data_IF_915804014970
#
_entry.id   IF_915804014970
#
_cell.length_a   1.000
_cell.length_b   1.000
_cell.length_c   1.000
_cell.angle_alpha   90.00
_cell.angle_beta   90.00
_cell.angle_gamma   90.00
#
_symmetry.space_group_name_H-M   'P 1'
#
loop_
_entity.id
_entity.type
_entity.pdbx_description
1 polymer ?
#
# COMPACT_ATOMS: atom_id res chain seq x y z
N UNK A 1 -24.31 7.06 -1.92
CA UNK A 1 -22.80 7.15 -2.37
C UNK A 1 -24.06 7.23 -4.17
N UNK A 2 -23.35 8.22 -5.24
CA UNK A 2 -23.97 7.96 -6.60
C UNK A 2 -24.26 6.80 -7.33
N UNK A 3 -22.82 5.78 -7.08
CA UNK A 3 -23.70 4.18 -7.51
C UNK A 3 -24.46 3.49 -6.32
N UNK A 4 -24.74 4.11 -5.38
CA UNK A 4 -26.06 3.60 -4.59
C UNK A 4 -27.29 3.92 -5.00
N UNK A 5 -27.69 5.01 -5.26
CA UNK A 5 -28.59 5.85 -5.57
C UNK A 5 -28.48 5.59 -7.13
N UNK A 6 -28.32 5.11 -7.97
CA UNK A 6 -28.09 4.19 -9.36
C UNK A 6 -27.93 2.79 -9.62
N UNK A 7 -28.59 1.96 -10.27
CA UNK A 7 -28.33 0.91 -10.03
C UNK A 7 -27.29 0.13 -11.23
N UNK A 8 -26.30 1.09 -10.99
CA UNK A 8 -24.72 0.36 -12.02
C UNK A 8 -24.33 -1.00 -11.52
N UNK A 9 -24.86 -1.50 -10.60
CA UNK A 9 -24.19 -2.32 -9.71
C UNK A 9 -25.30 -3.47 -10.92
N UNK A 10 -24.46 -4.59 -11.93
CA UNK A 10 -25.33 -5.74 -12.44
C UNK A 10 -25.09 -6.86 -11.81
N UNK A 11 -24.40 -7.32 -11.05
CA UNK A 11 -24.34 -8.86 -10.43
C UNK A 11 -23.45 -8.67 -9.15
N UNK A 12 -22.99 -7.47 -8.50
CA UNK A 12 -22.31 -7.58 -7.62
C UNK A 12 -20.65 -6.50 -7.79
N UNK A 13 -20.64 -7.26 -8.80
CA UNK A 13 -19.24 -6.16 -9.87
C UNK A 13 -19.66 -5.23 -11.21
N UNK A 14 -18.38 -4.28 -11.38
CA UNK A 14 -18.78 -3.61 -12.29
C UNK A 14 -16.81 -2.93 -12.93
N UNK A 15 -17.52 -3.62 -14.04
CA UNK A 15 -15.76 -3.17 -14.38
C UNK A 15 -15.49 -1.52 -14.86
N UNK A 16 -14.61 -1.63 -14.46
CA UNK A 16 -14.30 0.26 -14.68
C UNK A 16 -13.89 0.77 -16.01
N UNK A 17 -13.89 0.06 -17.05
CA UNK A 17 -14.37 0.21 -18.56
C UNK A 17 -15.22 0.47 -18.64
N UNK A 18 -16.65 -0.53 -17.98
CA UNK A 18 -18.03 -0.14 -18.21
C UNK A 18 -18.25 0.82 -17.53
N UNK A 19 -18.53 1.08 -16.54
CA UNK A 19 -18.21 2.26 -15.58
C UNK A 19 -18.44 3.92 -16.65
N UNK A 20 -17.24 3.43 -17.47
CA UNK A 20 -16.80 4.77 -17.93
C UNK A 20 -17.64 5.10 -18.96
N UNK A 21 -17.66 4.27 -19.90
CA UNK A 21 -18.92 3.82 -20.49
C UNK A 21 -20.59 4.20 -20.04
N UNK A 22 -21.04 3.89 -18.82
CA UNK A 22 -22.06 3.98 -18.88
C UNK A 22 -22.27 5.43 -18.24
N UNK A 23 -21.67 6.04 -17.20
CA UNK A 23 -21.43 7.29 -17.18
C UNK A 23 -21.25 8.40 -18.94
N UNK A 24 -20.42 7.80 -19.79
CA UNK A 24 -21.37 8.04 -21.31
C UNK A 24 -21.99 8.01 -22.13
N UNK A 25 -22.98 7.12 -21.70
CA UNK A 25 -24.05 6.16 -22.33
C UNK A 25 -25.55 7.30 -21.74
N UNK A 26 -25.47 7.38 -20.49
CA UNK A 26 -26.56 7.83 -19.75
C UNK A 26 -26.47 9.59 -19.40
N UNK A 27 -27.62 10.32 -20.16
CA UNK A 27 -27.19 11.31 -19.91
C UNK A 27 -27.88 11.90 -18.01
N UNK A 28 -28.62 10.84 -17.75
CA UNK A 28 -29.23 10.81 -16.31
C UNK A 28 -28.11 10.97 -15.22
N UNK A 29 -26.49 10.52 -15.84
CA UNK A 29 -25.81 10.97 -14.81
C UNK A 29 -24.70 12.09 -14.81
N UNK A 30 -24.10 12.39 -13.66
CA UNK A 30 -22.86 13.20 -13.58
C UNK A 30 -22.02 13.40 -14.55
N UNK A 31 -22.03 14.70 -15.21
CA UNK A 31 -21.03 14.98 -16.48
C UNK A 31 -20.05 14.90 -15.85
N UNK A 32 -18.81 13.63 -16.30
CA UNK A 32 -17.59 13.72 -16.00
C UNK A 32 -16.71 14.84 -17.06
N UNK A 33 -15.85 15.31 -16.77
CA UNK A 33 -15.03 16.44 -17.81
C UNK A 33 -13.76 15.64 -18.56
N UNK A 34 -13.72 14.02 -18.22
CA UNK A 34 -13.16 13.10 -19.17
C UNK A 34 -13.17 11.75 -17.86
N UNK A 35 -12.77 10.31 -18.80
CA UNK A 35 -12.37 9.01 -17.86
C UNK A 35 -11.17 9.08 -16.90
N UNK A 36 -10.42 10.14 -16.94
CA UNK A 36 -9.34 10.79 -15.92
C UNK A 36 -9.76 11.14 -14.44
N UNK A 37 -11.30 11.66 -14.61
CA UNK A 37 -11.76 12.43 -13.54
C UNK A 37 -12.75 10.80 -12.64
N UNK A 38 -13.18 9.68 -13.41
CA UNK A 38 -13.34 8.53 -12.67
C UNK A 38 -12.30 7.39 -12.28
N UNK A 39 -10.95 8.02 -12.72
CA UNK A 39 -10.36 6.69 -12.41
C UNK A 39 -9.52 7.73 -11.42
N UNK A 40 -9.31 9.08 -11.14
CA UNK A 40 -8.90 9.60 -10.20
C UNK A 40 -9.53 9.32 -8.91
N UNK A 41 -11.35 9.86 -9.03
CA UNK A 41 -12.18 9.13 -7.97
C UNK A 41 -12.46 7.70 -7.13
N UNK A 42 -11.92 6.72 -8.53
CA UNK A 42 -11.97 5.37 -7.91
C UNK A 42 -10.94 5.18 -7.34
N UNK A 43 -9.56 5.65 -7.64
CA UNK A 43 -8.28 5.84 -6.63
C UNK A 43 -8.28 6.37 -5.25
N UNK A 44 -9.31 7.55 -5.51
CA UNK A 44 -9.51 8.18 -3.93
C UNK A 44 -10.55 7.30 -3.06
N UNK A 45 -11.25 6.64 -3.57
CA UNK A 45 -12.13 5.92 -3.27
C UNK A 45 -11.56 4.80 -2.27
N UNK A 46 -11.16 3.92 -3.18
CA UNK A 46 -10.12 2.74 -2.70
C UNK A 46 -9.24 3.27 -1.29
N UNK A 47 -8.75 4.28 -1.35
CA UNK A 47 -7.98 4.95 -0.36
C UNK A 47 -8.74 5.43 1.20
N UNK A 48 -9.97 4.92 0.94
CA UNK A 48 -10.60 5.40 2.56
C UNK A 48 -10.64 4.36 2.90
N UNK A 49 -10.18 4.74 4.38
CA UNK A 49 -9.95 3.61 5.51
C UNK A 49 -11.54 3.25 6.18
N UNK A 50 -12.36 3.60 5.43
CA UNK A 50 -13.66 3.68 5.89
C UNK A 50 -14.47 2.76 4.78
N UNK A 51 -13.78 2.08 3.74
CA UNK A 51 -14.04 1.42 2.53
C UNK A 51 -15.10 0.34 3.00
N UNK A 52 -15.12 -0.40 4.05
CA UNK A 52 -16.19 -1.75 4.20
C UNK A 52 -17.53 -0.87 4.51
N UNK A 53 -17.79 0.44 4.72
CA UNK A 53 -19.11 1.12 5.11
C UNK A 53 -19.67 2.25 4.23
N UNK A 54 -18.09 2.55 3.38
CA UNK A 54 -18.74 4.05 2.73
C UNK A 54 -17.57 4.04 1.26
N UNK A 55 -17.50 2.91 0.75
CA UNK A 55 -16.64 2.40 -0.68
C UNK A 55 -17.02 1.17 -1.16
N UNK A 56 -15.91 1.14 -2.01
CA UNK A 56 -16.16 -0.34 -2.81
C UNK A 56 -14.63 -0.90 -2.45
N UNK A 57 -14.13 -2.33 -3.01
CA UNK A 57 -12.98 -2.51 -2.93
C UNK A 57 -12.71 -2.90 -4.76
N UNK A 58 -11.46 -3.24 -5.14
CA UNK A 58 -10.70 -3.58 -6.59
C UNK A 58 -10.11 -4.28 -6.75
N UNK A 59 -10.30 -5.79 -7.93
CA UNK A 59 -9.82 -6.92 -7.86
C UNK A 59 -9.51 -6.54 -9.57
N UNK A 60 -8.33 -7.40 -10.00
CA UNK A 60 -7.68 -7.42 -11.02
C UNK A 60 -8.69 -8.31 -11.89
N UNK A 61 -9.00 -9.61 -11.11
CA UNK A 61 -10.28 -10.36 -12.17
C UNK A 61 -10.88 -10.77 -11.44
N UNK A 62 -12.40 -11.61 -11.80
CA UNK A 62 -13.06 -12.49 -11.65
C UNK A 62 -12.71 -14.06 -11.88
N UNK A 63 -12.24 -14.62 -10.99
CA UNK A 63 -12.24 -15.84 -11.24
C UNK A 63 -13.69 -16.90 -11.08
N UNK A 64 -14.40 -16.70 -12.50
CA UNK A 64 -15.50 -17.48 -11.83
C UNK A 64 -15.50 -19.38 -12.16
N UNK A 65 -14.58 -19.74 -12.04
CA UNK A 65 -14.60 -21.02 -11.91
C UNK A 65 -14.64 -21.37 -10.24
N UNK A 66 -13.95 -20.56 -9.26
CA UNK A 66 -13.08 -20.77 -8.03
C UNK A 66 -14.47 -19.61 -7.49
N UNK A 67 -15.18 -18.62 -8.00
CA UNK A 67 -16.36 -18.11 -7.04
C UNK A 67 -15.00 -16.95 -6.20
N UNK A 68 -14.00 -16.37 -6.92
CA UNK A 68 -12.98 -15.94 -6.37
C UNK A 68 -12.37 -14.51 -7.00
N UNK A 69 -12.59 -13.41 -6.33
CA UNK A 69 -11.44 -12.00 -6.66
C UNK A 69 -9.86 -12.65 -6.57
N UNK A 70 -9.49 -12.39 -7.50
CA UNK A 70 -8.17 -12.20 -7.80
C UNK A 70 -7.67 -11.09 -7.76
N UNK A 71 -6.39 -10.60 -6.86
CA UNK A 71 -6.02 -9.47 -6.44
C UNK A 71 -6.36 -8.59 -5.72
N UNK A 72 -7.64 -9.23 -4.71
CA UNK A 72 -8.29 -7.81 -3.97
C UNK A 72 -7.70 -7.15 -3.43
N UNK A 73 -8.06 -5.66 -3.52
CA UNK A 73 -7.51 -4.58 -2.89
C UNK A 73 -8.42 -4.09 -1.88
N UNK A 74 -8.55 -3.93 -0.63
CA UNK A 74 -9.43 -3.31 -0.21
C UNK A 74 -8.49 -1.76 1.19
N UNK A 75 -8.88 -1.01 1.14
CA UNK A 75 -8.51 0.51 1.65
C UNK A 75 -6.59 0.78 1.64
N UNK A 76 -6.47 0.04 0.38
CA UNK A 76 -5.38 1.14 -0.19
C UNK A 76 -5.45 1.48 -1.57
N UNK A 77 -4.11 2.77 -1.90
CA UNK A 77 -4.58 3.43 -2.73
C UNK A 77 -3.51 2.49 -3.89
N UNK A 78 -4.40 2.08 -4.86
CA UNK A 78 -3.81 0.94 -5.86
C UNK A 78 -3.59 1.81 -6.79
N UNK A 79 -2.70 1.24 -7.33
CA UNK A 79 -2.23 2.52 -9.07
C UNK A 79 -3.12 1.84 -10.35
N UNK A 80 -4.40 2.65 -10.69
CA UNK A 80 -4.81 1.80 -11.41
C UNK A 80 -4.47 2.72 -12.69
N UNK A 81 -3.74 1.82 -13.84
CA UNK A 81 -3.25 2.86 -15.02
C UNK A 81 -4.28 3.42 -15.92
N UNK A 82 -3.83 4.84 -16.26
CA UNK A 82 -5.18 5.88 -17.35
C UNK A 82 -5.43 5.25 -18.15
N UNK A 83 -4.26 4.32 -19.29
CA UNK A 83 -4.32 4.02 -20.60
C UNK A 83 -5.05 3.09 -20.63
N UNK A 84 -5.31 2.30 -19.66
CA UNK A 84 -5.93 0.68 -19.84
C UNK A 84 -7.01 0.72 -18.32
N UNK A 85 -7.89 0.55 -17.69
CA UNK A 85 -8.21 0.55 -16.88
C UNK A 85 -9.11 -0.70 -16.85
N UNK A 86 -7.67 -2.11 -16.47
CA UNK A 86 -8.39 -3.06 -16.60
C UNK A 86 -8.71 -3.63 -14.75
N UNK A 87 -9.78 -3.91 -14.23
CA UNK A 87 -9.75 -3.99 -13.08
C UNK A 87 -11.62 -4.05 -12.85
N UNK A 88 -11.92 -4.39 -11.74
CA UNK A 88 -13.35 -4.63 -11.66
C UNK A 88 -13.05 -4.08 -9.78
N UNK A 89 -14.48 -3.16 -9.81
CA UNK A 89 -15.11 -2.25 -8.58
C UNK A 89 -16.06 -3.56 -8.25
N UNK A 90 -15.73 -4.24 -6.93
CA UNK A 90 -16.47 -5.06 -6.12
C UNK A 90 -17.44 -4.53 -5.45
N UNK A 91 -18.17 -4.86 -4.79
CA UNK A 91 -19.05 -4.18 -3.28
C UNK A 91 -18.62 -4.76 -1.96
N UNK A 92 -18.52 -3.78 -1.53
CA UNK A 92 -17.90 -4.06 -0.15
C UNK A 92 -18.23 -5.09 1.07
N UNK A 93 -19.71 -5.66 0.77
CA UNK A 93 -19.75 -6.81 1.30
C UNK A 93 -19.66 -8.20 0.76
N UNK A 94 -18.93 -7.78 -0.50
CA UNK A 94 -18.28 -9.22 -1.08
C UNK A 94 -16.88 -9.20 -0.94
N UNK A 95 -16.28 -8.18 -0.92
CA UNK A 95 -15.15 -8.06 -0.13
C UNK A 95 -14.73 -8.28 0.65
N UNK A 96 -15.24 -7.58 1.82
CA UNK A 96 -15.36 -8.08 3.41
C UNK A 96 -15.60 -9.73 3.62
N UNK A 97 -16.43 -10.80 2.59
CA UNK A 97 -17.10 -12.05 3.05
C UNK A 97 -16.06 -12.74 2.58
N UNK A 98 -14.77 -12.64 1.73
CA UNK A 98 -13.87 -13.14 1.06
C UNK A 98 -12.58 -12.92 1.89
N UNK A 99 -11.93 -11.48 2.15
CA UNK A 99 -11.02 -10.94 3.27
C UNK A 99 -11.29 -11.79 4.37
N UNK A 100 -12.34 -11.99 4.92
CA UNK A 100 -12.83 -12.53 6.41
C UNK A 100 -12.40 -14.19 5.80
N UNK A 101 -13.08 -14.53 4.70
CA UNK A 101 -12.79 -16.13 4.81
C UNK A 101 -10.90 -16.55 4.41
N UNK A 102 -10.48 -16.04 3.68
CA UNK A 102 -8.83 -15.71 3.56
C UNK A 102 -8.52 -15.57 4.80
N UNK A 103 -8.35 -14.87 5.72
CA UNK A 103 -8.00 -14.70 7.09
C UNK A 103 -8.40 -15.49 7.79
N UNK A 104 -9.72 -16.43 7.91
CA UNK A 104 -9.94 -17.26 8.78
C UNK A 104 -8.78 -18.49 7.98
N UNK A 105 -8.85 -18.63 6.86
CA UNK A 105 -8.20 -20.25 5.85
C UNK A 105 -6.55 -19.89 6.21
N UNK A 106 -6.28 -18.47 6.27
CA UNK A 106 -4.79 -18.35 7.05
C UNK A 106 -4.21 -18.70 8.52
N UNK A 107 -5.70 -17.93 9.41
CA UNK A 107 -5.60 -18.21 10.91
C UNK A 107 -5.26 -19.66 10.62
N UNK A 108 -6.15 -20.91 9.89
CA UNK A 108 -6.73 -22.40 10.48
C UNK A 108 -5.22 -23.24 9.68
N UNK A 109 -4.73 -22.37 8.76
CA UNK A 109 -3.38 -23.45 7.95
C UNK A 109 -2.23 -22.30 8.85
N UNK A 110 -1.81 -22.24 9.86
CA UNK A 110 -0.76 -22.28 11.00
C UNK A 110 -0.93 -23.51 11.56
N UNK A 111 -1.02 -24.46 11.27
CA UNK A 111 -0.36 -25.82 11.70
C UNK A 111 -0.07 -27.21 10.76
N UNK A 112 0.56 -26.67 9.83
CA UNK A 112 1.07 -27.61 8.65
C UNK A 112 2.13 -26.96 8.11
N UNK A 113 3.07 -27.44 8.52
CA UNK A 113 4.97 -27.23 7.68
C UNK A 113 5.36 -28.36 7.51
N UNK A 114 5.65 -29.44 6.30
CA UNK A 114 6.32 -30.58 6.35
C UNK A 114 7.65 -30.48 6.30
N UNK A 115 7.99 -31.76 7.20
CA UNK A 115 9.14 -32.62 6.81
C UNK A 115 10.14 -33.05 7.60
N UNK A 116 10.70 -34.18 8.12
CA UNK A 116 12.20 -34.93 8.52
C UNK A 116 11.75 -35.19 10.02
N UNK A 117 12.15 -36.45 9.84
CA UNK A 117 12.89 -37.28 10.54
C UNK A 117 13.79 -37.15 11.52
N UNK A 118 13.58 -37.48 12.82
CA UNK A 118 14.24 -38.70 13.14
C UNK A 118 13.59 -38.92 14.63
N UNK A 119 13.86 -39.97 15.40
CA UNK A 119 13.69 -40.83 16.73
C UNK A 119 14.29 -40.33 18.25
N UNK A 120 13.69 -40.14 19.26
CA UNK A 120 14.17 -40.91 20.15
C UNK A 120 13.75 -40.26 21.62
N UNK A 121 12.93 -40.96 21.61
CA UNK A 121 12.03 -41.04 23.60
C UNK A 121 12.94 -40.09 25.29
N UNK A 122 12.47 -40.11 26.06
CA UNK A 122 11.81 -41.11 26.86
C UNK A 122 10.72 -40.26 27.82
N UNK A 123 9.88 -40.44 28.11
CA UNK A 123 8.83 -40.48 29.70
C UNK A 123 9.77 -40.03 31.16
N UNK A 124 8.67 -38.88 31.27
CA UNK A 124 8.10 -39.00 32.76
C UNK A 124 7.51 -37.79 33.35
N UNK A 125 6.34 -37.63 34.04
CA UNK A 125 5.78 -36.92 34.94
C UNK A 125 4.47 -36.72 34.62
N UNK A 126 3.62 -36.97 35.41
CA UNK A 126 2.38 -37.16 36.06
C UNK A 126 1.80 -36.02 36.75
N UNK A 127 0.92 -34.87 37.06
CA UNK A 127 -0.79 -35.53 37.01
C UNK A 127 -1.14 -33.88 36.46
N UNK A 128 -2.50 -33.66 37.03
CA UNK A 128 -3.38 -32.69 35.99
C UNK A 128 -3.75 -31.75 37.25
N UNK A 129 -4.31 -30.52 36.65
CA UNK A 129 -5.08 -29.49 36.83
C UNK A 129 -4.39 -28.23 38.32
N UNK A 130 -4.70 -27.29 38.14
CA UNK A 130 -4.39 -26.28 38.96
C UNK A 130 -5.06 -25.05 37.90
N UNK A 131 -6.07 -24.42 37.29
CA UNK A 131 -6.68 -23.02 37.62
C UNK A 131 -5.81 -22.00 38.05
N UNK A 132 -5.38 -21.02 37.15
CA UNK A 132 -5.12 -19.84 37.73
C UNK A 132 -4.26 -18.99 39.01
N UNK A 133 -3.56 -18.51 37.89
CA UNK A 133 -2.96 -17.17 38.97
C UNK A 133 -2.74 -16.17 37.53
N UNK A 134 -3.01 -15.32 37.33
CA UNK A 134 -2.10 -14.63 35.95
C UNK A 134 -0.93 -14.37 35.84
N UNK A 135 -0.52 -15.29 35.05
CA UNK A 135 1.31 -15.03 34.37
C UNK A 135 0.80 -13.68 33.34
N UNK A 136 0.98 -13.00 33.74
CA UNK A 136 0.88 -11.69 33.13
C UNK A 136 2.38 -11.63 31.99
N UNK A 137 1.85 -12.18 30.61
CA UNK A 137 2.57 -12.71 29.47
C UNK A 137 3.13 -11.19 29.37
N UNK A 138 4.56 -11.71 29.32
CA UNK A 138 5.75 -10.65 29.36
C UNK A 138 5.40 -10.08 27.68
N UNK A 139 4.87 -9.15 27.45
CA UNK A 139 4.93 -8.68 26.16
C UNK A 139 6.23 -8.47 25.81
N UNK A 140 6.83 -9.69 24.71
CA UNK A 140 7.89 -9.81 23.93
C UNK A 140 7.75 -8.34 23.29
N UNK A 141 9.44 -7.33 23.48
CA UNK A 141 9.97 -6.39 23.17
C UNK A 141 9.17 -5.89 21.60
N UNK A 142 8.84 -4.63 21.45
CA UNK A 142 8.44 -4.23 20.48
C UNK A 142 9.30 -3.49 19.83
N UNK A 143 9.85 -3.60 18.50
CA UNK A 143 10.83 -2.17 17.67
C UNK A 143 10.47 -0.85 17.97
N UNK A 144 11.63 -0.27 18.50
CA UNK A 144 11.05 0.82 19.07
C UNK A 144 11.61 2.43 17.76
N UNK A 145 12.60 1.95 16.90
CA UNK A 145 13.22 2.51 15.88
C UNK A 145 13.27 1.77 14.58
N UNK A 146 13.38 2.62 13.71
CA UNK A 146 13.12 2.63 11.80
C UNK A 146 14.57 3.28 11.84
N UNK A 147 15.41 2.68 10.94
CA UNK A 147 16.28 2.87 10.25
C UNK A 147 16.35 1.85 8.49
N UNK A 148 16.28 3.05 7.47
CA UNK A 148 16.74 2.20 6.16
C UNK A 148 17.20 3.25 5.47
N UNK A 149 18.68 2.99 4.43
CA UNK A 149 19.05 3.42 3.59
C UNK A 149 18.71 3.15 1.87
N UNK A 150 18.35 3.70 1.14
CA UNK A 150 17.74 3.30 -0.36
C UNK A 150 18.75 4.21 -1.10
N UNK A 151 19.39 3.33 -2.50
CA UNK A 151 20.08 4.16 -3.61
C UNK A 151 18.63 4.49 -4.52
N UNK A 152 18.51 5.69 -4.92
CA UNK A 152 17.31 6.32 -6.13
C UNK A 152 17.93 6.28 -7.20
N UNK A 153 17.35 6.15 -8.52
CA UNK A 153 17.26 6.41 -9.86
C UNK A 153 17.90 7.89 -10.21
N UNK A 154 18.94 8.56 -10.76
CA UNK A 154 19.37 9.92 -10.22
C UNK A 154 18.26 10.27 -11.67
N UNK A 155 17.84 9.88 -12.53
CA UNK A 155 16.84 10.37 -13.48
C UNK A 155 15.06 10.40 -13.15
N UNK A 156 14.94 9.33 -11.89
CA UNK A 156 13.79 9.19 -11.76
C UNK A 156 13.99 9.72 -9.94
N UNK A 157 14.90 10.48 -9.19
CA UNK A 157 14.46 10.32 -7.63
C UNK A 157 13.11 11.31 -7.34
N UNK A 158 12.67 11.95 -7.80
CA UNK A 158 11.15 12.11 -7.54
C UNK A 158 9.95 11.18 -7.50
N UNK A 159 10.62 10.21 -8.57
CA UNK A 159 9.07 8.77 -8.61
C UNK A 159 9.68 8.10 -7.47
N UNK A 160 10.89 7.81 -7.56
CA UNK A 160 11.42 6.90 -5.94
C UNK A 160 11.25 7.55 -4.89
N UNK A 161 11.35 9.15 -4.63
CA UNK A 161 11.18 9.21 -3.56
C UNK A 161 9.69 9.37 -3.05
N UNK A 162 8.77 9.78 -4.21
CA UNK A 162 7.33 9.94 -4.07
C UNK A 162 6.91 8.12 -3.35
N UNK A 163 7.36 7.08 -4.06
CA UNK A 163 6.93 6.11 -3.79
C UNK A 163 7.26 5.40 -2.21
N UNK A 164 8.61 5.84 -1.57
CA UNK A 164 9.13 5.48 -0.44
C UNK A 164 8.07 6.44 0.64
N UNK A 165 7.82 7.64 0.25
CA UNK A 165 6.60 8.45 0.75
C UNK A 165 5.77 7.82 0.84
N UNK A 166 5.06 7.12 0.31
CA UNK A 166 3.48 6.81 0.50
C UNK A 166 3.84 5.39 1.09
N UNK A 167 4.93 4.17 1.18
CA UNK A 167 5.09 3.01 1.12
C UNK A 167 5.64 2.70 2.60
N UNK A 168 6.30 3.62 2.90
CA UNK A 168 7.36 3.80 3.97
C UNK A 168 7.09 4.63 4.82
N UNK A 169 7.35 6.39 4.74
CA UNK A 169 7.10 7.30 5.48
C UNK A 169 5.69 7.36 5.95
N UNK A 170 4.88 7.03 5.06
CA UNK A 170 3.14 7.33 5.87
C UNK A 170 2.99 6.36 6.17
N UNK A 171 3.33 5.06 6.60
CA UNK A 171 3.21 4.10 7.63
C UNK A 171 3.55 4.60 9.07
N UNK A 172 5.35 4.71 8.77
CA UNK A 172 5.64 5.24 10.09
C UNK A 172 5.21 6.77 10.45
N UNK A 173 5.04 7.92 10.00
CA UNK A 173 4.06 9.16 10.37
C UNK A 173 2.74 8.95 10.74
N UNK A 174 2.19 7.91 10.30
CA UNK A 174 0.67 7.72 10.93
C UNK A 174 0.38 7.33 12.00
N UNK A 175 1.62 6.28 12.96
CA UNK A 175 1.65 6.07 14.30
C UNK A 175 1.87 7.02 15.17
N UNK A 176 0.92 7.38 15.85
CA UNK A 176 0.75 8.00 17.21
C UNK A 176 2.16 8.47 17.93
N UNK A 177 2.40 9.99 17.94
CA UNK A 177 3.60 9.98 18.78
C UNK A 177 5.07 9.49 17.99
N UNK A 178 4.39 9.19 17.02
CA UNK A 178 6.36 9.07 16.23
C UNK A 178 6.58 10.27 15.62
N UNK A 179 8.36 10.40 15.35
CA UNK A 179 8.99 11.37 14.57
C UNK A 179 9.37 10.71 13.83
N UNK A 180 8.99 11.30 12.72
CA UNK A 180 10.29 10.95 11.09
C UNK A 180 10.76 11.95 10.67
N UNK A 181 12.23 11.09 10.21
CA UNK A 181 12.83 12.47 10.18
C UNK A 181 13.47 11.37 8.56
N UNK A 182 13.49 12.45 7.35
CA UNK A 182 13.64 12.01 5.90
C UNK A 182 15.07 13.14 5.35
N UNK A 183 15.65 12.50 4.98
CA UNK A 183 16.96 12.87 4.68
C UNK A 183 17.49 12.52 3.44
N UNK A 184 17.53 13.35 2.38
CA UNK A 184 18.19 13.73 0.82
C UNK A 184 20.01 13.85 1.16
N UNK A 185 20.34 12.76 0.32
CA UNK A 185 21.80 12.72 0.23
C UNK A 185 22.29 13.02 -1.12
N UNK A 186 23.30 13.90 -1.56
CA UNK A 186 23.50 13.61 -2.89
C UNK A 186 24.89 13.78 -3.13
N UNK A 187 25.40 12.46 -3.53
CA UNK A 187 26.83 12.45 -4.28
C UNK A 187 27.40 12.37 -5.37
N UNK A 188 28.14 13.21 -6.13
CA UNK A 188 28.45 13.08 -7.33
C UNK A 188 30.08 13.21 -7.07
N UNK A 189 30.63 12.40 -7.91
CA UNK A 189 32.14 11.94 -8.39
C UNK A 189 32.65 12.83 -9.70
N UNK A 190 33.55 13.63 -9.81
CA UNK A 190 32.97 14.36 -11.38
C UNK A 190 35.07 14.64 -11.11
N UNK A 191 35.44 13.39 -11.76
CA UNK A 191 36.93 13.22 -11.57
C UNK A 191 37.52 14.52 -12.65
N UNK A 192 36.92 15.16 -13.37
CA UNK A 192 37.47 16.08 -14.19
C UNK A 192 37.16 17.49 -13.84
N UNK A 193 36.88 17.45 -12.97
CA UNK A 193 36.32 18.95 -11.80
C UNK A 193 35.26 19.31 -12.49
N UNK A 194 34.04 20.11 -11.87
CA UNK A 194 33.17 21.04 -11.57
C UNK A 194 33.15 21.98 -12.71
N UNK A 195 32.85 22.34 -13.94
CA UNK A 195 32.87 23.51 -14.28
C UNK A 195 32.31 24.71 -13.40
N UNK A 196 32.91 26.01 -13.26
CA UNK A 196 32.56 27.27 -12.58
C UNK A 196 31.21 27.57 -13.06
N UNK A 197 30.84 27.63 -14.19
CA UNK A 197 29.12 27.83 -13.85
C UNK A 197 28.02 26.70 -13.42
N UNK A 198 28.37 25.59 -13.28
CA UNK A 198 28.15 24.38 -12.87
C UNK A 198 28.02 24.09 -10.86
N UNK A 199 29.12 25.04 -10.56
CA UNK A 199 29.53 25.65 -9.13
C UNK A 199 28.97 26.95 -8.76
N UNK A 200 28.62 27.64 -9.28
CA UNK A 200 27.63 28.38 -8.96
C UNK A 200 26.25 27.85 -8.96
N UNK A 201 25.32 27.68 -9.97
CA UNK A 201 24.36 27.08 -10.05
C UNK A 201 24.06 26.00 -8.43
N UNK A 202 24.56 25.52 -8.68
CA UNK A 202 24.33 24.16 -7.71
C UNK A 202 24.42 24.90 -5.80
N UNK A 203 25.34 25.73 -5.33
CA UNK A 203 25.26 26.23 -4.65
C UNK A 203 24.25 27.21 -3.96
N UNK A 204 24.14 28.14 -5.37
CA UNK A 204 22.82 29.12 -5.37
C UNK A 204 21.67 28.76 -5.42
N UNK A 205 21.47 27.02 -5.91
CA UNK A 205 20.24 26.02 -5.19
C UNK A 205 20.37 25.85 -4.39
N UNK A 206 21.36 25.08 -4.04
CA UNK A 206 21.10 24.54 -2.69
C UNK A 206 20.94 25.75 -1.47
N UNK A 207 21.31 26.77 -1.74
CA UNK A 207 20.95 27.75 -0.48
C UNK A 207 19.56 28.68 -0.75
N UNK A 208 18.86 28.15 -1.58
CA UNK A 208 17.78 28.26 -2.29
C UNK A 208 16.52 27.25 -1.75
N UNK A 209 16.69 26.20 -1.60
CA UNK A 209 16.31 25.03 -1.17
C UNK A 209 16.65 24.31 0.04
N UNK A 210 17.81 25.48 0.97
CA UNK A 210 17.74 25.15 2.44
C UNK A 210 18.32 24.00 2.94
N UNK A 211 19.24 23.50 2.18
CA UNK A 211 20.48 22.67 2.70
C UNK A 211 21.08 22.83 3.93
N UNK A 212 20.90 21.91 4.80
CA UNK A 212 21.40 22.24 5.72
C UNK A 212 23.22 21.64 5.76
N UNK A 213 24.13 20.98 5.17
CA UNK A 213 25.31 20.96 4.41
C UNK A 213 24.99 20.87 2.95
N UNK A 214 25.98 21.54 2.70
CA UNK A 214 26.62 21.49 1.21
C UNK A 214 27.79 22.47 1.08
N UNK A 215 28.62 21.46 -0.11
CA UNK A 215 29.82 22.23 -0.55
C UNK A 215 30.12 20.99 -1.57
N UNK A 216 31.35 21.81 -2.42
CA UNK A 216 31.83 21.41 -3.25
C UNK A 216 33.75 20.84 -3.01
N UNK A 217 34.06 19.60 -2.43
CA UNK A 217 35.18 19.12 -1.73
C UNK A 217 36.29 19.76 -2.93
N UNK A 218 37.98 19.80 -2.73
CA UNK A 218 39.30 19.96 -3.76
C UNK A 218 39.88 19.12 -2.81
N UNK A 219 39.95 17.88 -3.65
CA UNK A 219 41.05 17.12 -2.98
C UNK A 219 42.55 17.57 -3.11
#
# INVERSE_FOLDING_TARGET
MALDRIPLWRNDDVSIKQLVEDFARYIYLPRLAGPSVLIEAVRNGLGLLTWSQDSFAYADSLDETAGRYRGLRCGEVVAVSREGPTGLLVRPERALKQYEAESAANRAGGIGGPAGAERTSTVAGVAPGTVAKGAASAATPRPRRFHGTVNLDPARVGRDAGRIADEVVAHLAGLVGSTVRVTLEIEADIPAGVPENVVRTVTENGRTLKFTSQGFETE
#
